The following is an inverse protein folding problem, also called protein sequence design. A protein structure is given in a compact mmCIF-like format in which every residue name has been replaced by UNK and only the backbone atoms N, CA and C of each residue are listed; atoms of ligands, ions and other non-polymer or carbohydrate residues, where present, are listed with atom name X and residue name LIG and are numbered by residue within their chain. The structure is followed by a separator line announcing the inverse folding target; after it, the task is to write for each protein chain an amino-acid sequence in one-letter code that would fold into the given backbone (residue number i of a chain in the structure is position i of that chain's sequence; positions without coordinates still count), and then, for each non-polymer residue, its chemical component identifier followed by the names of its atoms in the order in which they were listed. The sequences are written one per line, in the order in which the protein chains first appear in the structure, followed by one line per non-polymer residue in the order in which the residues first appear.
data_IF_884805393110
#
_entry.id   IF_884805393110
#
_cell.length_a   1.000
_cell.length_b   1.000
_cell.length_c   1.000
_cell.angle_alpha   90.00
_cell.angle_beta   90.00
_cell.angle_gamma   90.00
#
_symmetry.space_group_name_H-M   'P 1'
#
loop_
_entity.id
_entity.type
_entity.pdbx_description
1 polymer ?
#
# COMPACT_ATOMS: atom_id res chain seq x y z
N UNK A 1 -18.15 -34.14 54.15
CA UNK A 1 -18.22 -34.35 53.35
C UNK A 1 -18.86 -32.77 52.02
N UNK A 2 -18.03 -31.52 52.05
CA UNK A 2 -18.62 -30.92 51.11
C UNK A 2 -17.87 -30.11 50.23
N UNK A 3 -16.65 -30.25 49.93
CA UNK A 3 -15.80 -29.95 48.57
C UNK A 3 -16.71 -30.29 47.18
N UNK A 4 -17.16 -31.02 46.76
CA UNK A 4 -17.45 -31.74 45.59
C UNK A 4 -18.01 -30.60 44.91
N UNK A 5 -19.09 -29.99 45.55
CA UNK A 5 -20.39 -29.22 44.82
C UNK A 5 -19.42 -28.11 43.96
N UNK A 6 -18.52 -27.04 44.65
CA UNK A 6 -17.68 -26.02 44.29
C UNK A 6 -16.91 -26.35 43.07
N UNK A 7 -16.72 -27.55 43.16
CA UNK A 7 -14.92 -28.32 41.76
C UNK A 7 -16.10 -28.86 40.49
N UNK A 8 -17.22 -28.69 40.65
CA UNK A 8 -18.05 -29.22 39.45
C UNK A 8 -18.49 -28.16 39.10
N UNK A 9 -19.07 -26.91 39.61
CA UNK A 9 -19.68 -25.39 39.19
C UNK A 9 -18.00 -24.81 38.44
N UNK A 10 -16.99 -24.60 39.06
CA UNK A 10 -15.82 -24.06 38.49
C UNK A 10 -15.50 -24.77 36.70
N UNK A 11 -15.88 -26.22 36.90
CA UNK A 11 -15.33 -27.04 35.53
C UNK A 11 -16.56 -26.91 34.64
N UNK A 12 -17.58 -26.32 34.78
CA UNK A 12 -19.06 -26.05 34.33
C UNK A 12 -18.89 -24.80 34.15
N UNK A 13 -18.04 -23.89 34.56
CA UNK A 13 -18.06 -22.04 34.32
C UNK A 13 -16.91 -21.92 33.31
N UNK A 14 -15.39 -23.11 33.48
CA UNK A 14 -14.34 -22.90 32.65
C UNK A 14 -14.69 -23.71 30.80
N UNK A 15 -15.32 -24.10 31.13
CA UNK A 15 -16.16 -24.59 30.04
C UNK A 15 -17.20 -23.67 28.91
N UNK A 16 -17.63 -22.88 29.94
CA UNK A 16 -18.63 -22.42 29.50
C UNK A 16 -17.97 -21.02 28.44
N UNK A 17 -16.80 -20.67 28.91
CA UNK A 17 -15.86 -19.27 28.68
C UNK A 17 -14.98 -20.32 27.85
N UNK A 18 -14.61 -21.19 27.35
CA UNK A 18 -13.86 -21.75 26.33
C UNK A 18 -14.85 -21.87 25.00
N UNK A 19 -16.27 -22.40 25.13
CA UNK A 19 -16.89 -22.21 24.00
C UNK A 19 -17.41 -20.88 23.24
N UNK A 20 -17.81 -20.04 24.33
CA UNK A 20 -17.96 -18.36 24.20
C UNK A 20 -16.53 -18.10 23.44
N UNK A 21 -15.29 -18.80 23.69
CA UNK A 21 -14.22 -17.88 23.35
C UNK A 21 -14.11 -18.68 21.92
N UNK A 22 -14.46 -19.39 21.56
CA UNK A 22 -14.00 -20.32 20.42
C UNK A 22 -15.17 -20.05 19.24
N UNK A 23 -16.67 -19.48 20.21
CA UNK A 23 -17.71 -19.15 18.91
C UNK A 23 -17.50 -17.84 18.67
N UNK A 24 -16.95 -16.95 19.52
CA UNK A 24 -16.30 -15.36 18.95
C UNK A 24 -15.38 -15.67 18.03
N UNK A 25 -14.38 -16.13 18.39
CA UNK A 25 -12.81 -16.15 17.03
C UNK A 25 -13.87 -17.16 15.71
N UNK A 26 -14.30 -18.48 15.73
CA UNK A 26 -15.16 -18.64 14.62
C UNK A 26 -16.25 -17.71 14.06
N UNK A 27 -16.85 -16.95 14.74
CA UNK A 27 -17.60 -15.32 13.81
C UNK A 27 -17.00 -14.89 13.30
N UNK A 28 -15.96 -14.02 14.15
CA UNK A 28 -15.13 -13.29 13.54
C UNK A 28 -14.26 -13.80 12.14
N UNK A 29 -13.69 -14.74 12.18
CA UNK A 29 -13.23 -15.80 10.53
C UNK A 29 -14.33 -15.23 9.44
N UNK A 30 -15.43 -15.85 10.04
CA UNK A 30 -16.53 -15.92 8.95
C UNK A 30 -16.65 -14.10 8.33
N UNK A 31 -16.81 -13.31 9.64
CA UNK A 31 -17.10 -11.74 9.05
C UNK A 31 -15.65 -11.51 7.78
N UNK A 32 -14.73 -11.97 8.47
CA UNK A 32 -13.47 -11.33 7.47
C UNK A 32 -13.84 -12.46 6.21
N UNK A 33 -13.77 -13.51 6.12
CA UNK A 33 -14.11 -14.26 4.99
C UNK A 33 -15.30 -13.91 4.30
N UNK A 34 -16.39 -13.18 4.57
CA UNK A 34 -17.34 -12.60 3.52
C UNK A 34 -17.05 -11.39 3.31
N UNK A 35 -16.32 -10.48 3.78
CA UNK A 35 -15.82 -9.36 3.53
C UNK A 35 -14.70 -9.33 2.14
N UNK A 36 -13.77 -10.11 2.49
CA UNK A 36 -12.60 -10.86 1.10
C UNK A 36 -13.52 -11.38 0.41
N UNK A 37 -14.84 -12.25 0.49
CA UNK A 37 -15.20 -12.46 -1.02
C UNK A 37 -16.16 -11.45 -1.41
N UNK A 38 -16.75 -10.35 -0.88
CA UNK A 38 -17.27 -9.25 -1.24
C UNK A 38 -16.45 -8.37 -2.14
N UNK A 39 -14.93 -8.37 -1.31
CA UNK A 39 -14.23 -7.25 -2.10
C UNK A 39 -13.42 -8.20 -3.47
N UNK A 40 -13.23 -9.31 -3.53
CA UNK A 40 -12.97 -10.33 -4.64
C UNK A 40 -14.04 -9.89 -5.93
N UNK A 41 -15.59 -10.10 -5.44
CA UNK A 41 -16.53 -10.44 -6.42
C UNK A 41 -16.88 -8.77 -7.00
N UNK A 42 -16.68 -7.75 -5.95
CA UNK A 42 -16.22 -6.55 -6.76
C UNK A 42 -15.36 -6.17 -7.65
N UNK A 43 -14.19 -6.88 -6.96
CA UNK A 43 -12.70 -6.32 -8.30
C UNK A 43 -13.16 -7.63 -9.32
N UNK A 44 -13.77 -8.19 -9.25
CA UNK A 44 -14.34 -8.83 -10.96
C UNK A 44 -15.27 -8.42 -11.63
N UNK A 45 -16.49 -7.48 -10.93
CA UNK A 45 -17.31 -7.04 -11.59
C UNK A 45 -16.94 -5.63 -12.47
N UNK A 46 -15.50 -4.92 -11.88
CA UNK A 46 -14.70 -4.22 -11.84
C UNK A 46 -13.60 -4.31 -13.19
N UNK A 47 -14.19 -5.47 -14.10
CA UNK A 47 -13.54 -5.65 -15.34
C UNK A 47 -13.12 -4.26 -16.04
N UNK A 48 -11.27 -4.33 -15.82
CA UNK A 48 -10.80 -3.08 -16.47
C UNK A 48 -10.71 -2.72 -17.63
N UNK A 49 -11.74 -1.82 -18.38
CA UNK A 49 -11.47 -1.58 -19.61
C UNK A 49 -10.87 -0.22 -18.82
N UNK A 50 -9.54 -0.53 -19.97
CA UNK A 50 -8.17 1.32 -19.14
C UNK A 50 -9.46 2.24 -20.25
N UNK A 51 -9.93 3.28 -19.66
CA UNK A 51 -10.60 4.67 -20.27
C UNK A 51 -9.70 5.23 -20.70
N UNK A 52 -8.98 5.87 -21.87
CA UNK A 52 -8.85 6.69 -22.57
C UNK A 52 -9.82 7.57 -22.65
N UNK A 53 -9.77 8.00 -21.46
CA UNK A 53 -10.89 9.71 -21.20
C UNK A 53 -9.38 10.65 -21.41
N UNK A 54 -9.54 11.28 -22.28
CA UNK A 54 -8.54 12.41 -22.70
C UNK A 54 -9.08 13.60 -21.52
N UNK A 55 -8.72 14.30 -21.11
CA UNK A 55 -8.73 15.33 -19.81
C UNK A 55 -9.28 16.16 -20.77
N UNK A 56 -10.41 17.16 -21.26
CA UNK A 56 -10.84 18.14 -21.51
C UNK A 56 -11.30 18.53 -20.23
N UNK A 57 -10.75 19.55 -19.76
CA UNK A 57 -10.67 20.23 -18.53
C UNK A 57 -12.04 21.20 -18.95
N UNK A 58 -13.08 21.35 -18.78
CA UNK A 58 -14.25 21.70 -18.54
C UNK A 58 -13.96 23.26 -18.03
N UNK A 59 -13.30 24.31 -18.01
CA UNK A 59 -13.85 25.78 -17.86
C UNK A 59 -14.94 26.01 -17.44
N UNK A 60 -15.70 26.01 -16.25
CA UNK A 60 -16.92 26.17 -15.80
C UNK A 60 -17.24 25.66 -14.54
N UNK A 61 -16.81 25.68 -13.17
CA UNK A 61 -17.91 25.05 -12.30
C UNK A 61 -17.97 26.40 -11.50
N UNK A 62 -18.91 27.09 -11.78
CA UNK A 62 -19.26 28.41 -10.90
C UNK A 62 -19.66 27.79 -8.92
N UNK A 63 -18.67 27.55 -8.27
CA UNK A 63 -18.91 27.00 -7.03
C UNK A 63 -20.27 28.10 -5.95
N UNK A 64 -20.99 27.43 -6.23
CA UNK A 64 -22.00 28.08 -5.23
C UNK A 64 -21.96 27.32 -4.15
N UNK A 65 -21.56 28.29 -3.01
CA UNK A 65 -20.86 28.29 -1.71
C UNK A 65 -22.28 27.64 -0.51
N UNK A 66 -23.54 27.42 -1.37
CA UNK A 66 -24.12 26.31 -0.59
C UNK A 66 -23.80 24.50 -0.30
N UNK A 67 -22.84 24.31 -0.69
CA UNK A 67 -22.98 22.90 -0.36
C UNK A 67 -21.36 22.53 0.16
N UNK A 68 -20.74 23.12 0.70
CA UNK A 68 -19.72 22.83 1.52
C UNK A 68 -20.22 21.97 2.76
N UNK A 69 -19.76 20.97 3.53
CA UNK A 69 -20.23 19.99 4.03
C UNK A 69 -21.18 18.98 4.14
N UNK A 70 -21.73 19.00 3.05
CA UNK A 70 -23.08 17.91 2.75
C UNK A 70 -21.83 16.39 2.52
N UNK A 71 -22.66 15.26 2.79
CA UNK A 71 -22.19 14.08 2.40
C UNK A 71 -21.50 13.78 0.97
N UNK A 72 -22.10 14.69 0.43
CA UNK A 72 -22.18 14.52 -1.46
C UNK A 72 -20.70 15.05 -1.77
N UNK A 73 -20.64 16.47 -0.94
CA UNK A 73 -19.16 16.83 -1.21
C UNK A 73 -18.43 16.06 -0.82
N UNK A 74 -18.42 15.71 0.83
CA UNK A 74 -17.28 14.89 1.43
C UNK A 74 -17.05 13.58 0.78
N UNK A 75 -17.92 12.94 -0.09
CA UNK A 75 -17.77 12.20 -0.92
C UNK A 75 -16.65 12.33 -2.16
N UNK A 76 -17.26 13.33 -2.51
CA UNK A 76 -16.86 13.89 -3.78
C UNK A 76 -15.46 14.08 -3.83
N UNK A 77 -14.74 14.53 -2.78
CA UNK A 77 -13.53 15.03 -2.36
C UNK A 77 -12.58 14.44 -1.97
N UNK A 78 -12.78 12.97 -1.07
CA UNK A 78 -12.48 11.96 -0.59
C UNK A 78 -12.10 10.92 -1.93
N UNK A 79 -12.86 10.99 -3.00
CA UNK A 79 -13.14 10.57 -3.89
C UNK A 79 -11.60 10.50 -4.81
N UNK A 80 -11.82 12.21 -4.81
CA UNK A 80 -10.29 12.94 -5.58
C UNK A 80 -9.25 13.01 -4.93
N UNK A 81 -9.11 12.82 -3.76
CA UNK A 81 -8.11 12.73 -2.95
C UNK A 81 -7.20 11.06 -3.05
N UNK A 82 -8.44 9.73 -2.93
CA UNK A 82 -7.56 8.86 -3.27
C UNK A 82 -7.46 8.44 -4.56
N UNK A 83 -8.17 9.58 -5.63
CA UNK A 83 -7.51 9.13 -6.69
C UNK A 83 -6.08 9.62 -7.22
N UNK A 84 -5.78 10.78 -6.22
CA UNK A 84 -4.70 11.38 -6.60
C UNK A 84 -3.41 10.14 -5.98
N UNK A 85 -3.94 9.71 -4.79
CA UNK A 85 -3.06 8.74 -3.84
C UNK A 85 -3.07 7.14 -4.80
N UNK A 86 -3.92 6.87 -5.26
CA UNK A 86 -3.78 5.79 -6.24
C UNK A 86 -2.36 6.24 -7.24
N UNK A 87 -2.82 7.15 -8.12
CA UNK A 87 -1.88 8.09 -9.39
C UNK A 87 -0.72 7.76 -8.75
N UNK A 88 -0.07 8.38 -7.68
CA UNK A 88 1.05 8.95 -7.08
C UNK A 88 2.21 7.27 -6.71
N UNK A 89 1.30 6.65 -5.96
CA UNK A 89 1.70 5.33 -5.85
C UNK A 89 1.93 4.52 -7.52
N UNK A 90 1.31 4.18 -7.95
CA UNK A 90 1.68 3.36 -9.72
C UNK A 90 2.21 4.47 -10.73
N UNK A 91 1.71 5.85 -10.34
CA UNK A 91 2.67 6.59 -11.85
C UNK A 91 3.72 8.09 -11.41
N UNK A 92 3.77 8.02 -10.07
CA UNK A 92 3.69 9.45 -8.75
C UNK A 92 5.65 9.55 -9.52
N UNK A 93 6.33 8.62 -10.25
CA UNK A 93 7.89 8.82 -10.24
C UNK A 93 7.46 9.93 -11.76
N UNK A 94 8.31 10.65 -11.59
CA UNK A 94 8.45 11.62 -12.84
C UNK A 94 9.78 11.69 -13.50
N UNK A 95 10.37 10.59 -13.47
CA UNK A 95 11.41 9.57 -14.74
C UNK A 95 10.86 8.16 -14.58
N UNK A 96 11.07 7.53 -15.82
CA UNK A 96 11.58 6.32 -15.99
C UNK A 96 12.15 5.37 -15.11
N UNK A 97 11.43 4.80 -13.96
CA UNK A 97 12.15 3.96 -13.21
C UNK A 97 12.50 2.49 -14.00
N UNK A 98 11.38 2.30 -14.75
CA UNK A 98 11.42 0.51 -15.58
C UNK A 98 10.20 -0.76 -14.32
N UNK A 99 10.16 -1.69 -14.47
CA UNK A 99 9.15 -2.36 -14.23
C UNK A 99 10.63 -3.79 -13.80
N UNK A 100 11.52 -4.13 -14.62
CA UNK A 100 12.57 -5.18 -14.91
C UNK A 100 14.02 -4.55 -13.88
N UNK A 101 14.92 -5.41 -13.06
CA UNK A 101 16.22 -5.20 -12.91
C UNK A 101 16.93 -4.73 -13.81
N UNK A 102 16.98 -5.05 -14.88
CA UNK A 102 17.28 -4.85 -16.62
C UNK A 102 16.59 -3.40 -16.75
N UNK A 103 15.81 -3.50 -16.89
CA UNK A 103 15.38 -1.82 -17.12
C UNK A 103 15.61 -0.68 -16.48
N UNK A 104 15.36 -0.91 -15.49
CA UNK A 104 16.18 -0.21 -14.02
C UNK A 104 17.37 0.12 -14.05
N UNK A 105 18.42 -0.72 -14.36
CA UNK A 105 19.68 -0.10 -14.34
C UNK A 105 19.74 0.27 -15.69
N UNK A 106 19.41 0.38 -17.31
CA UNK A 106 19.06 0.65 -18.23
C UNK A 106 19.19 1.86 -17.87
N UNK A 107 17.88 2.52 -17.09
CA UNK A 107 17.03 4.03 -17.10
C UNK A 107 17.89 5.12 -16.15
N UNK A 108 18.13 4.11 -15.10
CA UNK A 108 19.20 4.55 -13.79
C UNK A 108 20.93 4.85 -14.06
N UNK A 109 21.11 3.96 -14.94
CA UNK A 109 22.82 3.43 -14.96
C UNK A 109 23.73 2.86 -14.31
N UNK A 110 24.55 1.91 -13.67
CA UNK A 110 24.86 1.29 -13.42
C UNK A 110 24.59 1.68 -11.66
N UNK A 111 23.95 0.48 -10.66
CA UNK A 111 23.91 0.88 -9.15
C UNK A 111 25.43 0.88 -8.58
N UNK A 112 25.86 1.02 -7.15
CA UNK A 112 26.73 1.06 -6.41
C UNK A 112 26.87 -0.30 -5.84
N UNK A 113 26.13 -0.64 -5.52
CA UNK A 113 25.48 -2.39 -5.13
C UNK A 113 24.42 -3.01 -5.79
N UNK A 114 24.42 -3.49 -5.74
CA UNK A 114 23.80 -5.02 -6.13
C UNK A 114 23.58 -6.29 -4.73
N UNK A 115 22.75 -6.42 -4.04
CA UNK A 115 22.78 -7.39 -3.12
C UNK A 115 21.45 -8.47 -3.88
N UNK A 116 21.96 -9.66 -3.90
CA UNK A 116 21.36 -10.60 -4.52
C UNK A 116 20.69 -12.10 -3.44
N UNK A 117 19.71 -12.39 -3.05
CA UNK A 117 18.95 -12.91 -2.02
C UNK A 117 18.48 -13.68 -2.46
N UNK A 118 18.94 -15.45 -2.67
CA UNK A 118 18.27 -16.80 -2.82
C UNK A 118 17.24 -17.06 -1.65
N UNK A 119 15.72 -16.92 -1.97
CA UNK A 119 14.67 -16.84 -1.01
C UNK A 119 13.56 -18.37 -1.59
N UNK A 120 13.30 -19.24 -1.03
CA UNK A 120 12.34 -20.61 -1.04
C UNK A 120 11.03 -19.83 -1.50
N UNK A 121 10.52 -20.07 -3.24
CA UNK A 121 9.54 -19.45 -3.53
C UNK A 121 8.26 -20.59 -2.35
N UNK A 122 7.12 -18.96 -1.84
CA UNK A 122 6.15 -19.30 -1.08
C UNK A 122 5.22 -20.43 -2.06
N UNK A 123 4.86 -20.41 -3.25
CA UNK A 123 4.04 -21.46 -3.93
C UNK A 123 4.62 -22.85 -4.36
N UNK A 124 6.15 -22.67 -4.54
CA UNK A 124 6.86 -23.79 -4.94
C UNK A 124 7.91 -24.12 -3.63
N UNK A 125 7.74 -25.04 -3.10
CA UNK A 125 9.06 -24.97 -1.61
C UNK A 125 10.03 -25.57 -2.85
N UNK A 126 9.58 -26.73 -3.98
CA UNK A 126 10.66 -27.02 -4.67
C UNK A 126 11.99 -26.08 -5.34
N UNK A 127 10.90 -24.63 -5.60
CA UNK A 127 11.92 -23.53 -6.32
C UNK A 127 12.44 -22.74 -5.79
N UNK A 128 13.50 -21.94 -6.15
CA UNK A 128 14.19 -21.10 -5.31
C UNK A 128 14.20 -19.55 -6.48
N UNK A 129 13.28 -18.34 -5.94
CA UNK A 129 13.28 -17.11 -5.86
C UNK A 129 14.29 -16.36 -5.82
N UNK A 130 14.37 -15.60 -6.18
CA UNK A 130 15.34 -14.03 -6.23
C UNK A 130 15.32 -12.80 -5.48
N UNK A 131 15.70 -12.04 -4.72
CA UNK A 131 15.33 -11.00 -4.30
C UNK A 131 16.89 -9.91 -4.49
N UNK A 132 16.28 -8.53 -5.53
CA UNK A 132 17.59 -7.96 -5.54
C UNK A 132 17.26 -6.87 -5.27
N UNK A 133 18.19 -6.12 -4.57
CA UNK A 133 18.47 -4.53 -3.57
C UNK A 133 19.67 -4.13 -4.78
N UNK A 134 18.96 -2.83 -5.38
CA UNK A 134 19.85 -2.50 -6.08
C UNK A 134 19.77 -1.19 -5.30
N UNK A 135 21.14 -0.34 -5.25
CA UNK A 135 21.33 0.80 -4.41
C UNK A 135 22.00 2.03 -5.18
N UNK A 136 21.77 3.04 -5.35
CA UNK A 136 21.97 3.87 -6.01
C UNK A 136 22.20 5.52 -4.91
N UNK A 137 22.81 6.28 -5.62
CA UNK A 137 22.92 7.76 -4.72
C UNK A 137 21.37 8.44 -4.60
N UNK A 138 21.17 8.01 -3.81
CA UNK A 138 19.66 8.86 -3.11
C UNK A 138 18.76 8.03 -3.81
N UNK A 139 18.62 7.14 -4.16
CA UNK A 139 17.27 5.72 -4.20
C UNK A 139 17.72 4.44 -4.55
N UNK A 140 16.99 3.86 -3.93
CA UNK A 140 16.95 2.17 -3.60
C UNK A 140 16.11 1.23 -4.17
N UNK A 141 15.70 0.25 -5.11
CA UNK A 141 15.13 -0.09 -5.17
C UNK A 141 15.05 -1.63 -5.06
N UNK A 142 13.99 -2.77 -4.66
CA UNK A 142 13.87 -4.06 -4.14
C UNK A 142 13.08 -4.72 -5.39
N UNK A 143 13.19 -5.75 -5.65
CA UNK A 143 12.79 -6.56 -6.65
C UNK A 143 12.93 -8.11 -6.37
N UNK A 144 11.66 -8.57 -6.36
CA UNK A 144 11.26 -9.64 -6.69
C UNK A 144 11.23 -10.38 -8.02
N UNK A 145 12.03 -11.64 -8.25
CA UNK A 145 12.38 -12.13 -9.37
C UNK A 145 11.62 -13.76 -9.22
N UNK A 146 10.33 -14.18 -9.43
CA UNK A 146 10.15 -15.29 -9.53
C UNK A 146 9.95 -16.34 -10.90
N UNK A 147 11.36 -17.41 -10.15
CA UNK A 147 11.84 -17.83 -10.91
C UNK A 147 11.47 -19.26 -11.67
N UNK A 148 10.99 -19.64 -11.51
CA UNK A 148 9.53 -20.57 -12.57
C UNK A 148 8.88 -19.69 -13.39
N UNK A 149 8.56 -18.93 -13.47
CA UNK A 149 7.79 -17.61 -14.52
C UNK A 149 8.74 -16.64 -14.96
N UNK A 150 9.80 -16.29 -14.55
CA UNK A 150 10.37 -15.50 -15.24
C UNK A 150 10.27 -14.19 -15.43
N UNK A 151 9.08 -13.93 -14.37
CA UNK A 151 8.62 -12.61 -13.71
C UNK A 151 9.59 -11.66 -12.70
N UNK A 152 9.25 -10.39 -13.00
CA UNK A 152 10.21 -9.76 -11.94
C UNK A 152 8.90 -8.39 -11.47
N UNK A 153 9.04 -8.51 -10.34
CA UNK A 153 7.92 -7.31 -9.13
C UNK A 153 8.91 -6.46 -8.19
N UNK A 154 8.78 -5.02 -9.04
CA UNK A 154 9.14 -4.03 -7.53
C UNK A 154 8.22 -4.35 -6.42
N UNK A 155 9.50 -4.49 -5.17
CA UNK A 155 8.82 -4.44 -4.50
C UNK A 155 8.24 -3.18 -3.27
N UNK A 156 9.96 -2.11 -3.49
CA UNK A 156 9.81 -1.19 -2.84
C UNK A 156 10.92 -0.38 -3.77
N UNK A 157 10.54 0.68 -3.22
CA UNK A 157 11.33 2.28 -3.67
C UNK A 157 11.41 2.87 -2.63
N UNK A 158 12.70 3.27 -2.35
CA UNK A 158 13.16 4.53 -1.35
C UNK A 158 13.73 6.10 -2.16
N UNK A 159 13.22 7.10 -2.12
CA UNK A 159 13.84 8.34 -2.59
C UNK A 159 14.38 9.05 -0.99
N UNK A 160 15.41 9.30 -1.04
CA UNK A 160 16.13 10.04 -0.14
C UNK A 160 16.71 11.21 -0.81
N UNK A 161 17.00 11.56 -2.56
CA UNK A 161 17.59 12.48 -2.94
C UNK A 161 16.67 13.53 -3.72
N UNK A 162 16.84 14.68 -4.16
CA UNK A 162 16.31 15.84 -4.54
C UNK A 162 16.55 15.86 -6.05
N UNK A 163 17.17 14.36 -6.55
CA UNK A 163 18.25 14.83 -8.04
C UNK A 163 16.31 13.64 -8.81
N UNK A 164 15.51 12.78 -7.64
CA UNK A 164 14.58 12.11 -8.06
C UNK A 164 13.27 12.51 -7.66
N UNK A 165 12.46 13.03 -9.12
CA UNK A 165 11.14 13.77 -8.55
C UNK A 165 10.42 13.26 -8.74
N UNK A 166 8.90 13.32 -7.62
CA UNK A 166 7.66 13.00 -7.75
C UNK A 166 6.86 14.29 -8.34
N UNK A 167 5.89 13.56 -8.91
CA UNK A 167 4.25 14.24 -9.26
C UNK A 167 3.94 15.01 -8.17
N UNK A 168 3.60 16.09 -8.67
CA UNK A 168 2.76 17.17 -8.12
C UNK A 168 3.86 17.80 -6.77
N UNK A 169 4.93 17.66 -7.38
CA UNK A 169 6.13 18.49 -6.18
C UNK A 169 6.24 18.28 -5.08
N UNK A 170 5.56 16.67 -4.41
CA UNK A 170 6.07 16.30 -3.37
C UNK A 170 7.64 15.01 -3.14
N UNK A 171 8.32 16.31 -3.51
CA UNK A 171 9.54 15.90 -3.76
C UNK A 171 10.32 16.04 -2.12
N UNK A 172 11.89 15.31 -2.09
CA UNK A 172 12.42 15.22 -0.88
C UNK A 172 12.62 17.28 -0.78
N UNK A 173 12.31 17.70 0.79
CA UNK A 173 12.18 19.01 0.77
C UNK A 173 10.86 19.51 1.21
N UNK A 174 9.68 18.85 0.40
CA UNK A 174 8.66 19.35 0.57
C UNK A 174 7.69 19.81 2.32
N UNK A 175 7.13 20.21 2.34
CA UNK A 175 6.78 20.56 3.83
C UNK A 175 5.41 19.52 4.01
N UNK A 176 5.11 19.19 5.33
CA UNK A 176 4.17 18.24 5.74
C UNK A 176 3.06 18.62 5.39
N UNK A 177 2.69 19.86 5.49
CA UNK A 177 0.79 20.67 5.03
C UNK A 177 1.31 20.84 3.55
N UNK A 178 2.15 20.88 3.00
CA UNK A 178 2.06 20.61 1.01
C UNK A 178 1.90 19.33 1.57
N UNK A 179 2.23 18.22 1.74
CA UNK A 179 1.87 16.96 1.60
C UNK A 179 0.43 16.37 1.69
N UNK A 180 -0.25 17.03 2.87
CA UNK A 180 -1.62 16.82 3.22
C UNK A 180 -2.58 17.92 2.71
N UNK A 181 -2.07 18.84 2.34
CA UNK A 181 -2.72 19.98 0.91
C UNK A 181 -2.85 18.99 -0.59
N UNK A 182 -1.93 18.19 -0.91
CA UNK A 182 -2.24 17.87 -1.79
C UNK A 182 -2.49 16.51 -1.78
N UNK A 183 -2.67 15.53 -1.47
CA UNK A 183 -3.29 14.21 -0.92
C UNK A 183 -4.37 13.96 -0.16
N UNK A 184 -4.61 14.84 0.68
CA UNK A 184 -5.62 14.83 1.75
C UNK A 184 -4.75 14.13 3.29
N UNK A 185 -5.66 14.51 4.22
CA UNK A 185 -5.38 14.06 5.50
C UNK A 185 -4.96 12.34 5.49
N UNK A 186 -3.55 11.97 6.21
CA UNK A 186 -3.25 10.74 5.84
C UNK A 186 -3.95 10.29 6.89
N UNK A 187 -4.47 8.75 6.62
CA UNK A 187 -4.89 7.35 7.60
C UNK A 187 -4.04 7.54 8.77
N UNK A 188 -3.08 7.63 8.27
CA UNK A 188 -1.75 7.28 9.42
C UNK A 188 -0.98 8.53 9.67
N UNK A 189 -0.89 9.01 10.93
CA UNK A 189 -0.73 10.60 11.17
C UNK A 189 0.52 10.63 11.91
N UNK A 190 1.60 10.78 12.09
CA UNK A 190 2.75 10.63 13.28
C UNK A 190 3.22 11.80 13.19
N UNK A 191 4.12 11.92 14.38
CA UNK A 191 5.07 13.35 14.33
C UNK A 191 6.38 13.35 13.67
N UNK A 192 6.73 12.40 13.02
CA UNK A 192 7.69 12.07 11.37
C UNK A 192 7.17 11.19 10.34
N UNK A 193 6.11 11.13 10.59
CA UNK A 193 5.61 10.19 9.29
C UNK A 193 4.49 10.07 8.68
N UNK A 194 4.02 10.30 7.68
CA UNK A 194 3.00 10.29 6.97
C UNK A 194 2.61 9.18 6.02
N UNK A 195 1.63 8.20 6.05
CA UNK A 195 1.32 7.00 5.55
C UNK A 195 0.09 7.08 4.98
N UNK A 196 0.13 6.63 3.46
CA UNK A 196 -1.20 6.65 2.63
C UNK A 196 -1.38 5.21 2.34
N UNK A 197 -2.26 4.36 1.79
CA UNK A 197 -2.55 3.31 1.04
C UNK A 197 -3.52 3.83 0.01
N UNK A 198 -3.22 2.81 -0.81
CA UNK A 198 -4.12 2.90 -2.26
C UNK A 198 -5.80 2.07 -2.15
N UNK A 199 -6.12 2.10 -3.11
CA UNK A 199 -7.81 2.20 -2.71
C UNK A 199 -8.05 0.77 -2.50
N UNK A 200 -6.75 -0.36 -2.84
CA UNK A 200 -7.06 -1.65 -2.29
C UNK A 200 -6.19 -2.03 -1.19
N UNK A 201 -5.28 -0.87 -0.34
CA UNK A 201 -4.46 -1.69 0.77
C UNK A 201 -3.99 -2.61 0.77
N UNK A 202 -2.90 -2.74 -0.84
CA UNK A 202 -1.90 -3.53 -0.92
C UNK A 202 -0.49 -2.59 -1.17
N UNK A 203 -0.46 -1.14 -1.37
CA UNK A 203 -0.07 -0.85 -1.75
C UNK A 203 0.18 0.85 -0.78
N UNK A 204 1.72 1.25 0.21
CA UNK A 204 1.68 1.82 0.97
C UNK A 204 2.77 2.84 0.29
N UNK A 205 2.37 4.10 0.23
CA UNK A 205 2.83 5.72 0.31
C UNK A 205 3.62 6.43 1.59
N UNK A 206 4.75 6.05 1.68
CA UNK A 206 5.37 7.23 3.06
C UNK A 206 6.07 8.08 3.15
N UNK A 207 5.71 9.34 3.26
CA UNK A 207 6.59 10.05 3.57
C UNK A 207 7.22 10.38 5.12
N UNK A 208 8.18 10.86 5.25
CA UNK A 208 9.34 10.77 6.33
C UNK A 208 9.68 12.17 6.58
N UNK A 209 9.81 13.18 7.75
CA UNK A 209 9.76 14.43 7.93
C UNK A 209 11.36 14.38 8.95
N UNK A 210 11.50 15.60 8.52
CA UNK A 210 12.91 15.94 9.36
C UNK A 210 12.56 16.83 10.36
N UNK A 211 13.39 17.55 11.52
CA UNK A 211 13.07 18.44 12.18
C UNK A 211 12.39 19.85 12.01
N UNK A 212 12.26 19.59 10.64
CA UNK A 212 11.63 21.41 10.09
C UNK A 212 10.07 20.52 9.54
N UNK A 213 10.13 19.76 10.06
CA UNK A 213 8.62 19.04 9.01
C UNK A 213 9.15 19.03 7.47
N UNK A 214 10.44 18.93 7.00
CA UNK A 214 10.52 19.30 5.55
C UNK A 214 10.36 17.32 5.34
N UNK A 215 9.96 17.27 4.01
CA UNK A 215 10.60 15.20 3.40
C UNK A 215 11.80 15.23 3.16
N UNK A 216 11.98 14.22 4.09
CA UNK A 216 13.65 13.58 3.75
C UNK A 216 13.30 12.60 3.01
N UNK A 217 12.48 11.34 3.50
CA UNK A 217 12.57 10.28 2.31
C UNK A 217 11.22 9.80 2.14
N UNK A 218 10.75 9.38 0.70
CA UNK A 218 9.75 8.35 -0.02
C UNK A 218 9.60 7.27 0.15
N UNK A 219 8.87 6.46 0.84
CA UNK A 219 8.98 5.03 0.43
C UNK A 219 7.75 4.55 -0.12
N UNK A 220 7.81 3.95 -1.82
CA UNK A 220 6.97 3.12 -1.61
C UNK A 220 6.87 1.87 -1.28
N UNK A 221 6.56 1.19 -1.14
CA UNK A 221 5.70 -0.45 -0.39
C UNK A 221 4.78 -1.19 -0.83
N UNK A 222 5.35 -1.75 -1.52
CA UNK A 222 4.02 -3.24 -2.50
C UNK A 222 4.22 -4.29 -1.40
N UNK A 223 3.20 -4.78 -0.79
CA UNK A 223 3.23 -5.99 -0.02
C UNK A 223 3.60 -7.04 -0.81
N UNK A 224 4.40 -7.68 0.08
CA UNK A 224 4.58 -8.78 -0.87
C UNK A 224 3.79 -10.51 -0.67
N UNK A 225 2.91 -10.27 0.43
CA UNK A 225 1.86 -11.09 0.63
C UNK A 225 0.40 -11.23 -0.63
N UNK A 226 0.37 -10.05 -0.72
CA UNK A 226 -0.66 -10.00 -1.58
C UNK A 226 -0.76 -9.21 -2.87
N UNK A 227 0.21 -9.10 -3.56
CA UNK A 227 0.75 -8.88 -4.74
C UNK A 227 1.31 -9.79 -5.64
N UNK A 228 1.77 -10.78 -4.49
CA UNK A 228 2.63 -11.82 -5.59
C UNK A 228 1.31 -13.25 -5.97
N UNK A 229 0.46 -13.05 -5.10
CA UNK A 229 -1.26 -13.81 -5.18
C UNK A 229 -1.91 -13.24 -6.35
N UNK A 230 -1.43 -12.29 -7.07
CA UNK A 230 -2.28 -12.28 -8.30
C UNK A 230 -1.51 -11.91 -9.37
N UNK A 231 -0.29 -12.79 -9.67
CA UNK A 231 0.81 -12.83 -10.81
C UNK A 231 0.56 -14.09 -10.90
N UNK A 232 0.29 -14.89 -9.89
CA UNK A 232 -0.59 -16.66 -9.91
C UNK A 232 -1.46 -17.21 -10.16
#
# INVERSE_FOLDING_TARGET
MRMKKHLIFLIIAALGVALAATYINYSQKQIANKESAAKIKLLKELNFKPHKRKLTLDEDLTISDKNLGTPEFIASDFSAHQQRIDEIIYDGLDFPLGETKTEIIKNLGAPKEITETTITSRYRPDVNDKLFDLIYNGIETRIYHATADEKELVLRIIIESDQFKVKYGLNIGAGAEYVSGVLGEPPVKETDLYEYNDSNGFAKLRFYFDSNKLVKKIEWNFEENLMICLFF
#
